data_IF_577251281957
#
_entry.id   IF_577251281957
#
_cell.length_a   1.000
_cell.length_b   1.000
_cell.length_c   1.000
_cell.angle_alpha   90.00
_cell.angle_beta   90.00
_cell.angle_gamma   90.00
#
_symmetry.space_group_name_H-M   'P 1'
#
loop_
_entity.id
_entity.type
_entity.pdbx_description
1 polymer ?
#
# COMPACT_ATOMS: atom_id res chain seq x y z
N UNK A 1 46.01 2.66 -24.72
CA UNK A 1 44.32 2.06 -24.85
C UNK A 1 44.09 0.83 -24.56
N UNK A 2 43.54 1.18 -23.18
CA UNK A 2 43.35 -0.13 -22.49
C UNK A 2 41.47 -0.56 -22.91
N UNK A 3 41.90 -1.99 -23.12
CA UNK A 3 40.20 -2.85 -23.24
C UNK A 3 38.92 -2.57 -22.07
N UNK A 4 38.23 -2.22 -22.72
CA UNK A 4 36.96 -2.40 -21.57
C UNK A 4 36.64 -3.44 -21.47
N UNK A 5 36.55 -4.26 -20.55
CA UNK A 5 35.86 -5.55 -19.63
C UNK A 5 37.26 -6.43 -18.87
N UNK A 6 36.90 -6.25 -17.48
CA UNK A 6 37.64 -7.35 -16.59
C UNK A 6 39.03 -7.50 -16.46
N UNK A 7 39.70 -6.96 -15.22
CA UNK A 7 40.63 -7.87 -14.51
C UNK A 7 40.47 -6.72 -13.22
N UNK A 8 39.86 -7.38 -11.87
CA UNK A 8 39.95 -7.38 -10.93
C UNK A 8 41.22 -6.87 -10.20
N UNK A 9 42.03 -6.14 -10.26
CA UNK A 9 43.29 -6.15 -9.29
C UNK A 9 43.34 -6.53 -8.00
N UNK A 10 43.83 -7.71 -7.67
CA UNK A 10 43.88 -8.19 -6.71
C UNK A 10 44.49 -7.58 -5.53
N UNK A 11 44.09 -7.00 -5.12
CA UNK A 11 44.53 -5.72 -3.46
C UNK A 11 44.60 -6.89 -2.71
N UNK A 12 45.92 -7.29 -2.22
CA UNK A 12 46.60 -7.92 -1.02
C UNK A 12 45.67 -7.31 0.16
N UNK A 13 44.93 -7.85 1.01
CA UNK A 13 44.32 -7.05 2.53
C UNK A 13 45.95 -6.97 3.21
N UNK A 14 45.79 -5.86 3.43
CA UNK A 14 47.27 -5.54 4.94
C UNK A 14 45.96 -5.06 5.95
N UNK A 15 46.32 -5.73 6.71
CA UNK A 15 45.11 -5.30 7.87
C UNK A 15 46.01 -4.08 8.99
N UNK A 16 45.59 -2.79 8.23
CA UNK A 16 45.92 -1.56 8.93
C UNK A 16 43.79 -1.18 8.83
N UNK A 17 43.28 -0.81 10.01
CA UNK A 17 42.34 -0.62 10.08
C UNK A 17 42.14 1.40 9.68
N UNK A 18 42.38 1.64 8.16
CA UNK A 18 42.16 2.97 7.76
C UNK A 18 40.94 3.58 8.31
N UNK A 19 40.52 4.74 8.75
CA UNK A 19 39.48 4.90 8.91
C UNK A 19 38.54 5.09 7.54
N UNK A 20 37.86 5.03 7.17
CA UNK A 20 36.76 4.95 5.37
C UNK A 20 36.52 6.57 5.95
N UNK A 21 36.95 7.49 5.08
CA UNK A 21 36.35 8.79 4.88
C UNK A 21 34.72 8.63 4.86
N UNK A 22 33.90 9.17 5.42
CA UNK A 22 32.23 9.32 5.57
C UNK A 22 32.36 9.78 4.00
N UNK A 23 32.99 10.14 3.33
CA UNK A 23 32.41 10.45 1.96
C UNK A 23 32.45 8.96 1.33
N UNK A 24 33.05 8.21 1.44
CA UNK A 24 33.63 6.92 0.86
C UNK A 24 32.35 5.87 1.22
N UNK A 25 31.78 6.10 2.58
CA UNK A 25 31.10 5.12 3.19
C UNK A 25 29.35 5.34 2.45
N UNK A 26 29.38 6.88 2.80
CA UNK A 26 28.17 7.55 2.20
C UNK A 26 28.38 7.15 0.40
N UNK A 27 29.17 7.30 -0.31
CA UNK A 27 29.02 6.79 -1.51
C UNK A 27 28.73 5.00 -2.09
N UNK A 28 28.58 4.64 -0.59
CA UNK A 28 28.25 3.16 -0.78
C UNK A 28 27.15 2.98 -0.47
N UNK A 29 26.92 3.23 0.32
CA UNK A 29 25.31 3.72 1.01
C UNK A 29 24.20 4.38 -0.66
N UNK A 30 24.35 5.25 -1.15
CA UNK A 30 24.09 5.37 -2.50
C UNK A 30 23.82 4.72 -2.82
N UNK A 31 24.44 4.00 -3.48
CA UNK A 31 25.15 2.55 -4.52
C UNK A 31 24.30 1.42 -3.87
N UNK A 32 24.34 1.28 -2.99
CA UNK A 32 23.22 -0.10 -2.23
C UNK A 32 21.95 0.84 -2.60
N UNK A 33 21.59 1.81 -1.77
CA UNK A 33 20.17 2.38 -2.31
C UNK A 33 20.19 1.98 -3.65
N UNK A 34 20.24 2.81 -4.48
CA UNK A 34 19.99 2.41 -5.77
C UNK A 34 20.02 1.24 -6.42
N UNK A 35 20.82 0.40 -5.87
CA UNK A 35 20.54 -0.87 -6.82
C UNK A 35 19.50 -1.58 -6.27
N UNK A 36 18.97 -1.61 -4.72
CA UNK A 36 17.96 -1.90 -4.56
C UNK A 36 16.46 -1.21 -5.10
N UNK A 37 16.66 -0.36 -5.33
CA UNK A 37 15.64 0.51 -5.67
C UNK A 37 15.09 0.11 -7.39
N UNK A 38 16.30 -0.20 -8.15
CA UNK A 38 16.52 -0.54 -9.72
C UNK A 38 15.84 -2.08 -9.42
N UNK A 39 16.38 -3.06 -8.46
CA UNK A 39 15.42 -4.17 -8.13
C UNK A 39 14.22 -4.06 -8.07
N UNK A 40 13.51 -3.20 -7.38
CA UNK A 40 11.80 -3.08 -6.87
C UNK A 40 11.23 -3.03 -7.93
N UNK A 41 11.83 -2.30 -8.93
CA UNK A 41 11.34 -1.12 -10.32
C UNK A 41 11.54 -2.61 -10.99
N UNK A 42 12.51 -3.45 -11.41
CA UNK A 42 12.26 -4.65 -12.15
C UNK A 42 11.05 -5.42 -11.74
N UNK A 43 11.56 -5.25 -10.43
CA UNK A 43 10.68 -6.90 -9.77
C UNK A 43 9.12 -6.02 -9.98
N UNK A 44 8.37 -5.18 -9.88
CA UNK A 44 7.32 -4.73 -10.15
C UNK A 44 6.75 -4.63 -11.81
N UNK A 45 7.94 -4.76 -12.65
CA UNK A 45 8.25 -4.50 -14.14
C UNK A 45 7.50 -6.43 -14.37
N UNK A 46 8.57 -7.22 -13.96
CA UNK A 46 8.17 -8.53 -14.18
C UNK A 46 6.38 -9.04 -13.94
N UNK A 47 6.18 -8.07 -12.51
CA UNK A 47 5.15 -8.45 -11.55
C UNK A 47 3.52 -7.72 -12.83
N UNK A 48 4.14 -7.05 -13.91
CA UNK A 48 3.01 -5.91 -14.65
C UNK A 48 2.97 -4.53 -15.36
N UNK A 49 4.06 -4.08 -14.16
CA UNK A 49 4.19 -2.25 -14.28
C UNK A 49 3.03 -2.00 -13.46
N UNK A 50 2.75 -2.20 -12.62
CA UNK A 50 0.87 -1.22 -12.48
C UNK A 50 1.20 -1.41 -11.31
N UNK A 51 0.34 -0.56 -10.72
CA UNK A 51 -0.18 -0.46 -9.05
C UNK A 51 -0.98 -1.63 -8.92
N UNK A 52 -0.72 -2.76 -7.91
CA UNK A 52 -1.83 -3.54 -7.66
C UNK A 52 -1.59 -4.97 -6.39
N UNK A 53 -2.09 -5.69 -5.83
CA UNK A 53 -2.42 -6.10 -5.21
C UNK A 53 -1.65 -7.51 -5.14
N UNK A 54 -0.74 -7.80 -4.75
CA UNK A 54 0.09 -9.76 -5.01
C UNK A 54 -0.63 -10.50 -4.70
N UNK A 55 -1.90 -11.38 -5.79
CA UNK A 55 -2.56 -12.43 -5.44
C UNK A 55 -1.83 -13.68 -4.82
N UNK A 56 -2.50 -14.32 -3.68
CA UNK A 56 -1.74 -15.84 -2.59
C UNK A 56 -0.67 -15.25 -2.69
N UNK A 57 -0.22 -14.09 -2.04
CA UNK A 57 0.92 -13.66 -1.33
C UNK A 57 0.59 -14.28 0.08
N UNK A 58 -0.37 -13.85 0.75
CA UNK A 58 -1.50 -14.70 2.10
C UNK A 58 -2.34 -15.19 2.12
N UNK A 59 -3.19 -15.44 3.36
CA UNK A 59 -4.53 -15.59 3.35
C UNK A 59 -5.45 -14.88 3.01
N UNK A 60 -5.11 -13.26 3.04
CA UNK A 60 -6.09 -12.15 2.73
C UNK A 60 -5.83 -11.20 2.29
N UNK A 61 -4.54 -11.31 1.57
CA UNK A 61 -4.04 -10.33 0.06
C UNK A 61 -4.99 -8.96 0.12
N UNK A 62 -4.77 -8.21 1.69
CA UNK A 62 -5.54 -7.03 1.71
C UNK A 62 -6.77 -6.72 1.63
N UNK A 63 -7.69 -7.93 1.81
CA UNK A 63 -8.94 -7.96 2.06
C UNK A 63 -9.36 -6.97 3.14
N UNK A 64 -10.53 -5.62 2.29
CA UNK A 64 -10.96 -5.32 3.40
C UNK A 64 -12.81 -6.13 3.98
N UNK A 65 -12.66 -5.84 5.47
CA UNK A 65 -13.38 -6.32 6.05
C UNK A 65 -14.26 -6.21 6.69
N UNK A 66 -15.72 -6.40 7.21
CA UNK A 66 -15.79 -6.23 8.27
C UNK A 66 -15.48 -6.25 9.58
N UNK A 67 -15.47 -5.74 10.59
CA UNK A 67 -15.26 -6.18 12.19
C UNK A 67 -15.79 -7.30 13.03
N UNK A 68 -14.97 -7.64 13.28
CA UNK A 68 -15.98 -8.85 14.58
C UNK A 68 -15.94 -8.46 15.88
N UNK A 69 -16.62 -7.34 16.68
CA UNK A 69 -18.14 -7.07 16.35
C UNK A 69 -18.57 -6.18 15.08
N UNK A 70 -19.39 -6.13 14.40
CA UNK A 70 -19.53 -5.04 13.57
C UNK A 70 -19.58 -3.52 14.18
N UNK A 71 -18.40 -2.58 14.03
CA UNK A 71 -18.80 -1.18 14.51
C UNK A 71 -18.11 -0.72 12.75
N UNK A 72 -18.01 0.99 13.44
CA UNK A 72 -17.99 2.13 12.17
C UNK A 72 -16.56 2.15 11.69
N UNK A 73 -16.12 0.54 11.72
CA UNK A 73 -14.73 0.79 11.25
C UNK A 73 -14.50 -1.14 10.47
N UNK A 74 -13.92 -0.31 9.39
CA UNK A 74 -13.14 -1.84 8.33
C UNK A 74 -11.76 -2.31 8.72
N UNK A 75 -11.62 -3.15 8.97
CA UNK A 75 -10.57 -4.29 9.30
C UNK A 75 -10.13 -4.91 7.57
N UNK A 76 -8.55 -4.61 7.38
CA UNK A 76 -7.79 -4.24 6.43
C UNK A 76 -6.60 -5.60 6.79
N UNK A 77 -7.07 -6.97 6.25
CA UNK A 77 -5.93 -8.01 6.80
C UNK A 77 -4.49 -7.68 5.72
N UNK A 78 -3.41 -8.48 6.38
CA UNK A 78 -2.06 -8.41 5.81
C UNK A 78 -2.09 -8.99 4.29
N UNK A 79 -0.84 -8.48 4.16
CA UNK A 79 -0.75 -8.68 2.53
C UNK A 79 0.27 -7.94 2.13
N UNK A 80 0.47 -8.33 0.69
CA UNK A 80 1.38 -7.45 0.07
C UNK A 80 0.66 -6.83 -1.97
N UNK A 81 1.50 -5.31 -1.92
CA UNK A 81 1.05 -4.85 -3.33
C UNK A 81 2.28 -4.10 -3.78
N UNK A 82 1.84 -3.72 -5.33
CA UNK A 82 2.94 -3.12 -5.35
C UNK A 82 2.35 -1.36 -5.85
N UNK A 83 2.98 -0.80 -5.67
CA UNK A 83 2.28 0.80 -5.85
C UNK A 83 3.34 1.96 -5.94
N UNK A 84 3.20 2.72 -7.21
CA UNK A 84 4.54 3.48 -7.31
C UNK A 84 5.42 2.61 -8.00
N UNK A 85 5.58 1.71 -8.43
CA UNK A 85 6.57 0.87 -8.70
C UNK A 85 7.34 0.17 -7.28
N UNK A 86 7.22 0.27 -5.97
CA UNK A 86 7.61 -0.08 -4.81
C UNK A 86 6.72 -1.06 -4.35
N UNK A 87 7.13 -2.20 -3.52
CA UNK A 87 6.62 -3.25 -2.74
C UNK A 87 6.07 -2.21 -1.23
N UNK A 88 4.89 -2.64 -1.54
CA UNK A 88 4.13 -2.13 -0.20
C UNK A 88 3.98 -3.63 0.98
N UNK A 89 4.02 -3.76 1.99
CA UNK A 89 3.45 -4.86 2.98
C UNK A 89 2.93 -4.30 4.36
N UNK A 90 1.51 -4.99 4.19
CA UNK A 90 1.08 -4.94 5.60
C UNK A 90 1.28 -5.84 6.67
N UNK A 91 2.40 -5.70 7.34
CA UNK A 91 2.07 -6.59 8.24
C UNK A 91 1.05 -7.61 9.29
N UNK A 92 0.78 -6.80 9.67
CA UNK A 92 -0.89 -7.29 10.88
C UNK A 92 -2.05 -6.47 10.43
N UNK A 93 -3.26 -7.04 10.60
CA UNK A 93 -4.30 -6.50 10.18
C UNK A 93 -4.45 -5.17 10.94
N UNK A 94 -5.34 -4.46 10.63
CA UNK A 94 -5.52 -2.89 10.90
C UNK A 94 -6.62 -2.58 10.47
N UNK A 95 -7.38 -1.94 11.83
CA UNK A 95 -8.58 -1.23 12.07
C UNK A 95 -8.52 -0.01 10.92
N UNK A 96 -9.19 0.48 10.49
CA UNK A 96 -9.50 1.58 9.80
C UNK A 96 -9.78 2.70 11.02
N UNK A 97 -9.29 4.07 10.43
CA UNK A 97 -10.15 4.94 11.34
C UNK A 97 -11.68 5.06 11.52
N UNK A 98 -12.22 5.55 12.68
CA UNK A 98 -13.97 5.59 12.76
C UNK A 98 -14.67 5.89 11.66
N UNK A 99 -14.93 5.71 11.15
CA UNK A 99 -16.30 6.68 9.43
C UNK A 99 -17.31 7.24 10.47
N UNK A 100 -17.34 8.15 10.64
CA UNK A 100 -18.59 8.90 10.49
C UNK A 100 -19.56 8.74 9.91
N UNK A 101 -21.01 8.20 10.10
CA UNK A 101 -22.52 8.55 9.41
C UNK A 101 -22.54 9.41 8.44
N UNK A 102 -22.98 9.72 7.00
CA UNK A 102 -23.71 10.42 6.61
C UNK A 102 -24.97 10.76 7.32
N UNK A 103 -25.06 12.42 6.81
CA UNK A 103 -26.55 12.73 7.44
C UNK A 103 -27.70 13.18 6.53
N UNK A 104 -27.12 13.61 5.66
CA UNK A 104 -28.35 13.69 4.62
C UNK A 104 -28.66 12.69 3.81
N UNK A 105 -27.34 12.64 3.13
CA UNK A 105 -27.30 11.68 1.71
C UNK A 105 -26.57 10.22 1.81
N UNK A 106 -26.45 9.37 1.03
CA UNK A 106 -25.46 8.43 0.96
C UNK A 106 -23.87 8.68 0.49
N UNK A 107 -23.37 7.81 1.18
CA UNK A 107 -21.69 8.83 0.58
C UNK A 107 -20.47 7.55 0.71
N UNK A 108 -19.71 7.66 -0.71
CA UNK A 108 -18.86 6.60 -0.40
C UNK A 108 -17.65 6.98 0.11
N UNK A 109 -16.89 6.13 0.82
CA UNK A 109 -15.55 6.43 1.20
C UNK A 109 -14.86 5.33 0.69
N UNK A 110 -13.72 5.72 -0.16
CA UNK A 110 -12.27 5.15 -0.12
C UNK A 110 -11.20 4.61 0.63
N UNK A 111 -11.11 3.30 0.95
CA UNK A 111 -9.79 2.99 1.84
C UNK A 111 -8.71 2.43 0.76
N UNK A 112 -7.90 3.31 0.99
CA UNK A 112 -6.37 3.15 0.35
C UNK A 112 -5.51 2.75 1.31
N UNK A 113 -4.41 1.93 0.79
CA UNK A 113 -3.06 1.63 1.71
C UNK A 113 -2.25 2.89 0.89
N UNK A 114 -1.31 3.61 1.91
CA UNK A 114 -0.32 4.81 1.44
C UNK A 114 1.20 4.24 1.56
N UNK A 115 1.88 3.61 0.24
CA UNK A 115 2.88 3.92 0.58
C UNK A 115 4.06 4.92 1.30
N UNK A 116 3.91 5.66 1.56
CA UNK A 116 4.37 6.76 2.38
C UNK A 116 4.95 6.67 3.62
N UNK A 117 3.62 5.92 3.87
CA UNK A 117 3.54 6.06 5.77
C UNK A 117 3.50 4.28 6.29
N UNK A 118 3.44 3.67 5.13
CA UNK A 118 3.39 2.40 5.31
C UNK A 118 1.61 2.23 6.01
N UNK A 119 0.65 2.43 6.26
CA UNK A 119 -0.64 2.70 6.82
C UNK A 119 -1.86 2.60 5.86
N UNK A 120 -3.15 2.19 6.52
CA UNK A 120 -4.33 2.11 5.56
C UNK A 120 -4.89 3.78 5.89
N UNK A 121 -5.17 4.45 5.43
CA UNK A 121 -5.97 5.88 5.14
C UNK A 121 -7.16 5.44 4.94
N UNK A 122 -8.61 6.50 4.87
CA UNK A 122 -9.98 6.47 4.78
C UNK A 122 -9.87 7.64 4.13
N UNK A 123 -10.65 7.88 2.68
CA UNK A 123 -10.39 9.00 2.16
C UNK A 123 -11.85 9.10 2.06
N UNK A 124 -12.27 10.12 2.63
CA UNK A 124 -14.16 10.60 2.72
C UNK A 124 -14.15 11.30 1.83
N UNK A 125 -15.82 10.48 1.20
CA UNK A 125 -16.17 11.04 -0.09
C UNK A 125 -16.96 12.34 0.20
N UNK A 126 -18.21 12.76 -0.61
CA UNK A 126 -18.83 13.87 -0.86
C UNK A 126 -20.14 13.24 -0.90
N UNK A 127 -21.39 13.28 0.03
CA UNK A 127 -22.97 13.22 0.05
C UNK A 127 -23.20 13.49 -1.11
N UNK A 128 -24.02 12.87 -1.58
CA UNK A 128 -24.99 12.80 -2.61
C UNK A 128 -26.06 11.45 -2.73
N UNK A 129 -27.28 12.19 -3.51
CA UNK A 129 -28.10 11.48 -3.78
C UNK A 129 -27.93 10.39 -5.35
N UNK A 130 -26.64 10.26 -5.94
CA UNK A 130 -26.22 8.93 -6.10
C UNK A 130 -24.69 9.33 -5.77
N UNK A 131 -23.93 8.69 -4.60
CA UNK A 131 -22.57 8.87 -4.03
C UNK A 131 -21.87 8.01 -5.20
N UNK A 132 -20.33 9.17 -5.45
CA UNK A 132 -19.44 8.38 -6.29
C UNK A 132 -18.22 8.34 -5.45
N UNK A 133 -17.13 7.39 -5.99
CA UNK A 133 -16.17 7.33 -5.09
C UNK A 133 -14.98 8.14 -5.26
N UNK A 134 -14.60 8.47 -4.13
CA UNK A 134 -13.32 9.65 -4.39
C UNK A 134 -11.99 8.75 -5.21
N UNK A 135 -11.39 9.19 -6.31
CA UNK A 135 -10.01 8.54 -6.82
C UNK A 135 -8.93 8.08 -5.73
N UNK A 136 -8.51 7.51 -5.62
CA UNK A 136 -6.97 7.08 -4.74
C UNK A 136 -5.65 8.38 -4.64
N UNK A 137 -5.41 8.70 -3.74
CA UNK A 137 -4.46 9.19 -4.04
C UNK A 137 -2.88 9.38 -4.73
N UNK A 138 -2.07 10.39 -4.82
CA UNK A 138 -0.54 9.77 -5.23
C UNK A 138 -0.17 8.59 -4.36
N UNK A 139 0.92 7.74 -5.08
CA UNK A 139 1.29 6.88 -4.27
C UNK A 139 0.00 6.36 -3.12
N UNK A 140 -1.11 5.98 -3.39
CA UNK A 140 -1.84 5.34 -2.81
C UNK A 140 -2.42 3.90 -3.67
N UNK A 141 -3.28 2.93 -3.42
CA UNK A 141 -3.81 2.17 -4.22
C UNK A 141 -5.19 2.35 -3.28
N UNK A 142 -6.14 1.85 -3.93
CA UNK A 142 -7.80 1.66 -4.08
C UNK A 142 -7.65 0.28 -3.44
N UNK A 143 -8.16 0.02 -2.12
CA UNK A 143 -8.53 -1.21 -1.54
C UNK A 143 -9.95 -1.46 -1.37
N UNK A 144 -10.78 -0.82 -1.18
CA UNK A 144 -12.33 -1.21 -1.07
C UNK A 144 -12.73 0.09 -1.00
N UNK A 145 -14.24 0.45 -1.50
CA UNK A 145 -15.14 1.21 -0.91
C UNK A 145 -15.97 0.93 0.02
N UNK A 146 -16.23 2.28 0.83
CA UNK A 146 -17.20 2.20 1.74
C UNK A 146 -18.51 2.80 1.13
N UNK A 147 -19.95 1.89 0.99
CA UNK A 147 -21.26 2.69 0.97
C UNK A 147 -21.81 2.78 2.04
N UNK A 148 -22.03 4.17 2.82
CA UNK A 148 -21.85 4.72 3.79
C UNK A 148 -23.72 5.11 3.79
N UNK A 149 -24.53 5.04 4.47
CA UNK A 149 -25.92 5.20 4.76
C UNK A 149 -26.00 6.00 5.89
N UNK A 150 -27.19 7.30 5.53
CA UNK A 150 -27.73 8.29 6.88
C UNK A 150 -27.97 7.54 8.18
N UNK A 151 -27.91 7.35 8.72
CA UNK A 151 -28.28 6.80 10.01
C UNK A 151 -27.42 4.90 10.35
N UNK A 152 -26.40 4.68 9.68
CA UNK A 152 -25.87 3.83 9.74
C UNK A 152 -24.97 3.46 11.28
N UNK A 153 -24.89 2.24 12.26
CA UNK A 153 -24.43 2.21 13.30
C UNK A 153 -23.26 0.74 13.09
N UNK A 154 -23.07 1.04 11.79
CA UNK A 154 -22.10 -0.41 11.52
C UNK A 154 -21.77 -0.62 9.93
N UNK A 155 -20.54 -1.04 10.13
CA UNK A 155 -20.18 -1.52 8.39
C UNK A 155 -19.85 -2.67 8.46
N UNK A 156 -20.90 -3.30 7.37
CA UNK A 156 -20.53 -4.82 6.89
C UNK A 156 -20.06 -5.35 5.76
N UNK A 157 -19.69 -6.71 5.60
CA UNK A 157 -19.14 -7.12 4.34
C UNK A 157 -20.37 -7.18 3.07
N UNK A 158 -21.31 -6.98 3.40
CA UNK A 158 -22.66 -7.22 2.34
C UNK A 158 -24.07 -6.39 2.86
N UNK A 159 -24.47 -6.23 1.86
CA UNK A 159 -25.50 -4.89 1.98
C UNK A 159 -26.46 -5.19 2.39
N UNK A 160 -27.32 -5.01 3.89
CA UNK A 160 -28.61 -5.05 4.64
C UNK A 160 -29.60 -4.02 4.36
N UNK A 161 -29.27 -3.04 3.08
CA UNK A 161 -30.25 -2.09 3.00
C UNK A 161 -30.36 -0.74 4.25
N UNK A 162 -29.77 -1.31 5.19
CA UNK A 162 -30.54 0.08 6.27
C UNK A 162 -28.23 0.17 6.36
N UNK A 163 -27.58 -0.41 7.11
CA UNK A 163 -25.99 0.05 7.14
C UNK A 163 -25.33 0.35 5.90
N UNK A 164 -23.89 0.47 6.70
CA UNK A 164 -22.86 0.78 5.31
C UNK A 164 -22.53 -0.63 4.86
N UNK A 165 -22.08 -0.71 4.06
CA UNK A 165 -21.36 -2.08 3.04
C UNK A 165 -19.77 -1.62 2.58
N UNK A 166 -18.98 -2.88 2.34
CA UNK A 166 -17.96 -2.91 1.69
C UNK A 166 -17.98 -3.18 0.43
N UNK A 167 -17.59 -2.90 -0.81
CA UNK A 167 -17.29 -2.84 -2.01
C UNK A 167 -15.91 -3.40 -2.63
N UNK A 168 -15.73 -4.53 -2.71
CA UNK A 168 -14.16 -4.69 -2.93
C UNK A 168 -14.10 -3.78 -4.54
N UNK A 169 -12.59 -3.05 -4.25
CA UNK A 169 -11.79 -2.18 -5.06
C UNK A 169 -10.69 -2.56 -5.47
N UNK A 170 -9.90 -4.11 -5.02
CA UNK A 170 -8.91 -4.04 -5.10
C UNK A 170 -8.59 -4.36 -6.75
N UNK A 171 -7.48 -3.92 -6.95
CA UNK A 171 -6.40 -3.96 -8.54
C UNK A 171 -5.66 -5.44 -8.18
N UNK A 172 -6.01 -6.55 -9.18
CA UNK A 172 -4.81 -7.51 -8.70
C UNK A 172 -3.43 -7.37 -9.78
N UNK A 173 -2.63 -7.93 -9.54
CA UNK A 173 -1.72 -8.12 -10.20
C UNK A 173 -1.06 -9.81 -10.19
#
# INVERSE_FOLDING_TARGET
MAIKGNAYTKTTWAFEERPVASSKLNSWDDRIEAALELIHFLLSLAWGGGNGVVRGATAEDLEVAAKDPPSMRAEVGPGYAFIGNYPYKLAAATDTAEVTAPTTDPRIDLVQARLATWDVSVKTGTEAASPSPPDPDTDCIALAQLYLRPGMTCIKDTDDSTNGYIIDARTFL
#
